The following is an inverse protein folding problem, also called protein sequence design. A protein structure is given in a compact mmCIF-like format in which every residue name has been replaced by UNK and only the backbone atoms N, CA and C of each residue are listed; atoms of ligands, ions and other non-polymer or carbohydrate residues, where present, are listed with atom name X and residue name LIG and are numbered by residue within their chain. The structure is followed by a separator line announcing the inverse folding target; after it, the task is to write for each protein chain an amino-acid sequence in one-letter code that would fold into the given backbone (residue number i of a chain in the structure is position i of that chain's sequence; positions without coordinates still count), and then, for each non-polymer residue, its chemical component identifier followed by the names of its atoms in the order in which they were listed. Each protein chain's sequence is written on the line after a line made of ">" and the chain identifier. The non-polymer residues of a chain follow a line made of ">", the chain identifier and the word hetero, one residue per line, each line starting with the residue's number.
data_IF_150061522367
#
_entry.id   IF_150061522367
#
_cell.length_a   1.000
_cell.length_b   1.000
_cell.length_c   1.000
_cell.angle_alpha   90.00
_cell.angle_beta   90.00
_cell.angle_gamma   90.00
#
_symmetry.space_group_name_H-M   'P 1'
#
loop_
_entity.id
_entity.type
_entity.pdbx_description
1 polymer ?
#
# COMPACT_ATOMS: atom_id res chain seq x y z
N UNK A 1 15.18 -16.12 0.89
CA UNK A 1 15.84 -15.04 -0.05
C UNK A 1 16.26 -13.73 0.42
N UNK A 2 17.58 -13.70 -0.77
CA UNK A 2 18.15 -12.37 -0.07
C UNK A 2 17.39 -10.81 -0.43
N UNK A 3 17.71 -9.91 0.56
CA UNK A 3 17.63 -8.26 0.09
C UNK A 3 18.07 -8.04 -1.08
N UNK A 4 17.15 -7.64 -1.87
CA UNK A 4 17.66 -7.27 -3.67
C UNK A 4 17.99 -5.33 -3.53
N UNK A 5 18.99 -5.38 -3.31
CA UNK A 5 19.73 -4.09 -3.70
C UNK A 5 19.21 -3.77 -2.06
N UNK A 6 19.96 -3.69 -1.05
CA UNK A 6 19.28 -3.08 0.06
C UNK A 6 20.25 -1.81 -0.20
N UNK A 7 19.55 -1.04 0.91
CA UNK A 7 19.94 0.53 0.95
C UNK A 7 19.42 1.30 2.69
N UNK A 8 20.01 1.58 3.15
CA UNK A 8 20.07 2.41 4.57
C UNK A 8 19.15 3.13 4.29
N UNK A 9 17.97 3.27 5.62
CA UNK A 9 17.60 4.52 5.98
C UNK A 9 17.02 4.73 7.29
N UNK A 10 17.46 5.63 7.64
CA UNK A 10 17.53 5.94 8.60
C UNK A 10 16.50 7.30 9.16
N UNK A 11 15.61 6.54 10.40
CA UNK A 11 13.90 7.49 10.44
C UNK A 11 13.90 8.05 12.03
N UNK A 12 13.91 9.10 12.44
CA UNK A 12 13.39 9.98 13.19
C UNK A 12 11.97 9.46 14.13
N UNK A 13 11.63 8.09 15.15
CA UNK A 13 10.34 8.50 15.91
C UNK A 13 9.92 9.54 16.63
N UNK A 14 8.46 9.48 16.92
CA UNK A 14 7.85 10.79 17.50
C UNK A 14 8.58 11.05 18.94
N UNK A 15 9.43 10.42 19.84
CA UNK A 15 10.43 10.78 20.71
C UNK A 15 11.94 11.29 19.89
N UNK A 16 11.88 11.76 18.90
CA UNK A 16 13.00 11.88 18.16
C UNK A 16 14.55 10.91 18.13
N UNK A 17 13.87 9.78 18.45
CA UNK A 17 15.33 8.73 18.93
C UNK A 17 15.42 8.39 17.21
N UNK A 18 16.49 8.21 16.71
CA UNK A 18 16.94 7.20 15.41
C UNK A 18 16.98 6.50 15.48
N UNK A 19 16.19 5.76 14.39
CA UNK A 19 16.44 4.45 13.70
C UNK A 19 16.64 4.22 12.67
N UNK A 20 17.28 2.95 12.52
CA UNK A 20 18.04 2.27 11.03
C UNK A 20 17.23 0.92 10.76
N UNK A 21 16.98 1.20 9.30
CA UNK A 21 16.35 0.00 8.35
C UNK A 21 16.84 -0.23 7.28
N UNK A 22 16.64 -1.32 6.38
CA UNK A 22 17.74 -1.34 5.49
C UNK A 22 15.91 -1.83 4.43
N UNK A 23 16.15 -0.86 3.82
CA UNK A 23 14.81 -1.35 2.25
C UNK A 23 15.71 -2.38 1.45
N UNK A 24 14.36 -2.89 0.82
CA UNK A 24 14.96 -3.59 -0.17
C UNK A 24 14.19 -3.79 -1.47
N UNK A 25 14.31 -3.42 -2.63
CA UNK A 25 13.54 -3.66 -3.86
C UNK A 25 13.04 -5.29 -3.41
N UNK A 26 11.23 -4.76 -3.84
CA UNK A 26 10.62 -6.21 -4.19
C UNK A 26 10.32 -6.10 -6.26
N UNK A 27 10.73 -7.89 -6.07
CA UNK A 27 10.43 -8.85 -7.39
C UNK A 27 8.87 -7.72 -7.94
N UNK A 28 9.19 -7.72 -9.09
CA UNK A 28 8.27 -7.23 -10.03
C UNK A 28 6.89 -7.28 -10.15
N UNK A 29 6.67 -8.89 -10.01
CA UNK A 29 5.38 -9.41 -9.41
C UNK A 29 4.62 -9.15 -8.04
N UNK A 30 5.43 -9.02 -6.95
CA UNK A 30 5.06 -8.56 -5.61
C UNK A 30 4.80 -7.11 -5.50
N UNK A 31 5.65 -6.21 -6.15
CA UNK A 31 5.79 -4.81 -6.55
C UNK A 31 4.26 -4.19 -7.33
N UNK A 32 3.81 -5.32 -8.27
CA UNK A 32 2.39 -4.95 -9.04
C UNK A 32 1.29 -4.75 -7.79
N UNK A 33 1.33 -5.89 -6.76
CA UNK A 33 0.20 -5.92 -6.04
C UNK A 33 0.40 -4.86 -4.76
N UNK A 34 1.58 -4.66 -4.82
CA UNK A 34 2.09 -3.94 -3.42
C UNK A 34 1.28 -2.46 -4.04
N UNK A 35 1.91 -1.76 -4.77
CA UNK A 35 1.62 -0.47 -5.72
C UNK A 35 0.06 -0.29 -5.93
N UNK A 36 -0.43 -1.37 -6.70
CA UNK A 36 -1.98 -1.60 -6.51
C UNK A 36 -2.67 -1.28 -5.65
N UNK A 37 -2.73 -1.84 -4.22
CA UNK A 37 -3.30 -2.43 -3.36
C UNK A 37 -3.27 -1.50 -2.48
N UNK A 38 -1.67 -0.84 -2.00
CA UNK A 38 -1.53 -0.60 -0.97
C UNK A 38 -1.66 0.95 -0.86
N UNK A 39 -1.87 2.13 -1.71
CA UNK A 39 -1.60 3.57 -1.87
C UNK A 39 -3.23 3.58 -1.44
N UNK A 40 -4.46 2.87 -2.14
CA UNK A 40 -5.59 2.86 -1.65
C UNK A 40 -6.15 2.52 -0.62
N UNK A 41 -5.55 1.50 0.00
CA UNK A 41 -5.85 0.68 1.22
C UNK A 41 -5.49 2.26 2.88
N UNK A 42 -4.70 2.91 1.74
CA UNK A 42 -4.28 4.16 3.11
C UNK A 42 -5.20 4.91 3.06
N UNK A 43 -6.14 4.82 2.18
CA UNK A 43 -6.68 6.15 2.16
C UNK A 43 -8.26 5.91 3.03
N UNK A 44 -8.66 6.48 4.10
CA UNK A 44 -9.49 6.38 5.36
C UNK A 44 -11.27 6.21 4.18
N UNK A 45 -11.54 6.21 3.56
CA UNK A 45 -12.73 6.24 3.16
C UNK A 45 -12.80 5.04 1.71
N UNK A 46 -11.95 4.48 1.00
CA UNK A 46 -11.90 3.63 0.10
C UNK A 46 -11.21 2.55 0.20
N UNK A 47 -10.42 1.90 1.59
CA UNK A 47 -10.25 0.91 1.95
C UNK A 47 -11.24 -0.21 2.89
N UNK A 48 -10.80 -1.39 2.25
CA UNK A 48 -11.01 -2.25 3.34
C UNK A 48 -9.80 -2.75 4.17
N UNK A 49 -9.89 -2.56 5.33
CA UNK A 49 -9.29 -2.08 6.20
C UNK A 49 -8.39 -3.65 6.50
N UNK A 50 -8.94 -4.72 6.38
CA UNK A 50 -8.10 -6.10 6.58
C UNK A 50 -7.11 -6.55 5.18
N UNK A 51 -7.64 -6.23 3.91
CA UNK A 51 -6.87 -6.02 2.78
C UNK A 51 -5.51 -5.09 2.52
N UNK A 52 -5.71 -3.60 3.30
CA UNK A 52 -4.42 -2.89 3.72
C UNK A 52 -3.96 -3.96 4.56
N UNK A 53 -4.05 -4.73 5.46
CA UNK A 53 -2.78 -5.22 6.22
C UNK A 53 -2.01 -6.45 5.65
N UNK A 54 -2.88 -6.60 5.06
CA UNK A 54 -1.88 -8.19 4.44
C UNK A 54 -0.88 -7.94 3.52
N UNK A 55 -1.65 -6.36 2.57
CA UNK A 55 -0.28 -5.85 1.61
C UNK A 55 0.61 -4.99 2.88
N UNK A 56 0.69 -4.00 3.84
CA UNK A 56 1.27 -3.64 4.50
C UNK A 56 2.40 -4.71 5.12
N UNK A 57 2.42 -5.62 5.36
CA UNK A 57 2.75 -6.74 6.23
C UNK A 57 3.71 -7.50 4.99
N UNK A 58 3.40 -7.36 3.61
CA UNK A 58 3.79 -8.20 2.20
C UNK A 58 5.11 -6.62 1.97
N UNK A 59 4.51 -5.39 1.88
CA UNK A 59 5.34 -4.30 2.19
C UNK A 59 6.81 -4.07 3.06
N UNK A 60 6.29 -4.60 4.58
CA UNK A 60 7.20 -4.76 5.05
C UNK A 60 8.13 -5.90 5.44
N UNK A 61 8.02 -6.93 5.21
CA UNK A 61 8.71 -8.22 4.48
C UNK A 61 9.79 -7.86 3.45
N UNK A 62 9.91 -6.58 3.09
CA UNK A 62 10.88 -6.47 2.13
C UNK A 62 11.87 -5.27 3.08
N UNK A 63 11.66 -4.57 4.03
CA UNK A 63 11.99 -4.07 5.03
C UNK A 63 12.66 -5.06 6.51
N UNK A 64 14.02 -4.73 6.45
CA UNK A 64 15.05 -5.57 7.73
C UNK A 64 15.58 -4.38 8.58
N UNK A 65 15.86 -4.97 9.59
CA UNK A 65 16.31 -4.06 10.93
C UNK A 65 17.65 -5.20 11.17
N UNK A 66 18.81 -5.01 11.97
CA UNK A 66 19.64 -5.24 12.05
C UNK A 66 19.26 -6.24 13.39
N UNK A 67 19.43 -7.39 13.17
CA UNK A 67 19.58 -8.53 14.87
C UNK A 67 20.31 -9.00 14.97
N UNK A 68 21.62 -8.32 15.96
CA UNK A 68 22.65 -8.85 16.01
C UNK A 68 23.51 -9.48 14.59
N UNK A 69 23.78 -8.23 14.20
CA UNK A 69 24.63 -8.33 12.50
C UNK A 69 24.08 -9.31 11.60
N UNK A 70 23.08 -9.30 11.92
CA UNK A 70 21.98 -10.16 10.46
C UNK A 70 20.79 -9.57 10.26
N UNK A 71 20.04 -9.27 9.03
CA UNK A 71 19.14 -8.60 8.84
C UNK A 71 18.13 -9.31 8.68
N UNK A 72 17.11 -9.03 9.85
CA UNK A 72 16.07 -9.44 10.37
C UNK A 72 14.98 -8.67 9.79
N UNK A 73 14.10 -9.44 8.60
CA UNK A 73 13.09 -8.81 7.70
C UNK A 73 11.60 -8.69 8.80
N UNK A 74 10.87 -7.77 8.88
CA UNK A 74 9.72 -7.71 9.29
C UNK A 74 8.40 -7.73 8.63
N UNK A 75 8.29 -9.16 8.35
CA UNK A 75 6.89 -9.90 8.01
C UNK A 75 6.38 -10.23 8.45
N UNK A 76 6.07 -10.03 9.51
CA UNK A 76 5.35 -10.56 10.63
C UNK A 76 4.27 -9.14 11.57
N UNK A 77 3.17 -9.49 11.40
CA UNK A 77 2.64 -8.32 13.00
C UNK A 77 3.57 -7.96 14.24
N UNK A 78 3.85 -9.75 14.72
CA UNK A 78 4.71 -9.06 15.55
C UNK A 78 6.31 -8.57 15.91
N UNK A 79 6.70 -8.62 14.72
CA UNK A 79 7.98 -8.19 13.98
C UNK A 79 7.79 -6.81 13.38
N UNK A 80 6.83 -6.41 13.15
CA UNK A 80 6.78 -4.54 13.17
C UNK A 80 6.62 -4.31 14.26
N UNK A 81 5.61 -4.49 15.27
CA UNK A 81 5.15 -4.02 16.16
C UNK A 81 6.44 -3.78 17.69
N UNK A 82 6.92 -4.96 17.77
CA UNK A 82 8.50 -4.91 18.16
C UNK A 82 9.45 -4.14 17.66
N UNK A 83 9.45 -3.67 16.36
CA UNK A 83 11.19 -2.74 15.63
C UNK A 83 10.08 -1.20 15.50
N UNK A 84 8.84 -1.57 14.88
CA UNK A 84 8.59 -0.41 14.74
C UNK A 84 7.26 0.59 15.75
N UNK A 85 7.64 1.70 16.53
CA UNK A 85 7.44 2.08 17.70
C UNK A 85 5.85 2.54 17.44
N UNK A 86 5.86 3.72 16.71
CA UNK A 86 4.88 4.02 16.25
C UNK A 86 4.05 4.00 15.06
N UNK A 87 3.09 4.59 14.49
CA UNK A 87 2.50 5.08 13.01
C UNK A 87 2.91 5.74 12.15
N UNK A 88 3.46 6.36 13.23
CA UNK A 88 4.46 8.04 12.08
C UNK A 88 5.85 7.32 11.83
N UNK A 89 6.32 6.64 12.39
CA UNK A 89 7.49 5.78 11.88
C UNK A 89 7.10 4.55 10.99
N UNK A 90 5.95 4.12 10.99
CA UNK A 90 5.52 3.05 9.93
C UNK A 90 5.44 3.75 8.77
N UNK A 91 4.35 4.99 8.68
CA UNK A 91 3.92 5.49 7.59
C UNK A 91 5.33 6.08 7.10
N UNK A 92 6.32 6.66 8.05
CA UNK A 92 7.76 7.23 6.85
C UNK A 92 8.30 5.94 6.26
N UNK A 93 8.40 5.14 6.73
CA UNK A 93 9.09 3.51 6.71
C UNK A 93 8.26 3.13 5.25
N UNK A 94 7.43 3.13 5.14
CA UNK A 94 6.18 2.98 3.77
C UNK A 94 6.55 3.68 3.28
N UNK A 95 6.46 4.80 3.02
CA UNK A 95 6.63 5.98 2.02
C UNK A 95 7.91 5.71 1.53
N UNK A 96 8.97 5.69 2.57
CA UNK A 96 9.94 5.33 2.27
C UNK A 96 10.70 4.07 0.96
N UNK A 97 9.94 3.30 1.19
CA UNK A 97 9.61 1.92 0.52
C UNK A 97 8.87 1.97 -0.71
N UNK A 98 8.07 3.14 -1.02
CA UNK A 98 7.42 2.95 -2.36
C UNK A 98 8.44 3.86 -2.97
N UNK A 99 8.98 5.02 -2.71
CA UNK A 99 10.18 5.74 -3.27
C UNK A 99 10.94 5.17 -3.80
N UNK A 100 11.25 4.36 -3.02
CA UNK A 100 12.72 3.83 -3.20
C UNK A 100 12.56 2.58 -4.44
N UNK A 101 11.08 1.92 -4.68
CA UNK A 101 10.79 0.87 -5.34
C UNK A 101 10.28 1.34 -6.55
N UNK A 102 9.41 2.81 -6.52
CA UNK A 102 8.65 3.25 -7.77
C UNK A 102 9.56 4.70 -8.07
N UNK A 103 10.14 4.37 -9.28
CA UNK A 103 10.50 5.55 -9.75
C UNK A 103 9.63 7.30 -9.88
N UNK A 104 8.25 6.66 -10.63
CA UNK A 104 7.07 7.40 -10.56
C UNK A 104 6.57 8.32 -9.62
N UNK A 105 6.73 7.24 -8.23
CA UNK A 105 6.45 7.91 -6.66
C UNK A 105 7.34 8.87 -6.55
N UNK A 106 8.63 9.30 -6.94
CA UNK A 106 9.27 9.93 -6.96
C UNK A 106 8.98 11.14 -7.01
N UNK A 107 9.56 12.68 -5.89
CA UNK A 107 9.83 13.58 -6.31
C UNK A 107 8.10 14.38 -5.81
N UNK A 108 7.24 13.97 -4.79
CA UNK A 108 6.19 14.30 -4.46
C UNK A 108 5.01 14.06 -5.02
N UNK A 109 4.95 13.36 -6.57
CA UNK A 109 4.04 12.81 -7.51
C UNK A 109 3.19 11.72 -6.79
N UNK A 110 2.95 11.45 -5.25
CA UNK A 110 2.25 10.40 -4.94
C UNK A 110 1.28 10.91 -4.66
N UNK A 111 0.74 12.58 -4.39
CA UNK A 111 -0.71 12.88 -4.48
C UNK A 111 -1.00 12.58 -5.63
N UNK A 112 -0.23 13.32 -6.46
CA UNK A 112 -1.43 13.16 -7.86
C UNK A 112 -1.63 11.61 -8.47
N UNK A 113 -0.76 10.84 -7.97
CA UNK A 113 -1.09 9.58 -8.30
C UNK A 113 -2.36 9.03 -7.86
N UNK A 114 -2.23 9.16 -6.34
CA UNK A 114 -3.09 9.07 -5.48
C UNK A 114 -4.19 9.41 -6.22
N UNK A 115 -4.69 10.41 -6.36
CA UNK A 115 -5.75 11.20 -6.56
C UNK A 115 -6.40 10.60 -8.31
N UNK A 116 -5.45 10.67 -9.17
CA UNK A 116 -5.95 9.91 -10.66
C UNK A 116 -6.08 8.34 -10.34
N UNK A 117 -5.59 7.95 -9.31
CA UNK A 117 -6.33 6.50 -9.42
C UNK A 117 -6.99 6.37 -8.84
N UNK A 118 -7.68 6.88 -7.73
CA UNK A 118 -8.75 7.11 -6.52
C UNK A 118 -9.59 7.60 -8.28
N UNK A 119 -9.78 8.28 -8.44
CA UNK A 119 -10.67 9.04 -9.26
C UNK A 119 -11.02 7.81 -10.71
N UNK A 120 -10.30 7.47 -11.61
CA UNK A 120 -10.52 5.98 -12.02
C UNK A 120 -11.26 4.89 -11.44
N UNK A 121 -11.09 4.70 -10.44
CA UNK A 121 -12.15 3.34 -9.56
C UNK A 121 -13.52 3.60 -9.11
N UNK A 122 -13.37 5.42 -8.63
CA UNK A 122 -15.05 5.79 -8.24
C UNK A 122 -15.65 6.14 -9.91
N UNK A 123 -15.01 6.26 -11.01
CA UNK A 123 -15.40 6.09 -12.16
C UNK A 123 -15.80 4.75 -13.01
N UNK A 124 -15.09 3.49 -12.35
CA UNK A 124 -15.35 2.31 -12.90
C UNK A 124 -16.58 1.42 -11.80
N UNK A 125 -16.85 2.09 -10.38
CA UNK A 125 -17.43 1.96 -9.42
C UNK A 125 -19.04 2.51 -10.01
N UNK A 126 -19.45 4.17 -10.20
CA UNK A 126 -20.07 4.42 -10.73
C UNK A 126 -20.64 3.99 -11.89
N UNK A 127 -19.83 3.55 -12.86
CA UNK A 127 -20.13 3.15 -14.63
C UNK A 127 -20.57 1.66 -13.67
N UNK A 128 -20.10 0.82 -13.32
CA UNK A 128 -20.51 -0.63 -12.79
C UNK A 128 -22.38 -0.80 -12.31
N UNK A 129 -21.88 0.41 -11.15
CA UNK A 129 -23.41 0.82 -10.70
C UNK A 129 -24.30 0.90 -11.42
N UNK A 130 -24.61 2.38 -12.27
CA UNK A 130 -24.90 2.77 -13.17
C UNK A 130 -25.67 1.63 -14.10
N UNK A 131 -24.80 0.38 -15.07
CA UNK A 131 -24.99 -0.18 -15.86
C UNK A 131 -25.90 -1.87 -15.31
N UNK A 132 -25.34 -1.82 -13.98
CA UNK A 132 -26.18 -2.49 -13.19
C UNK A 132 -27.67 -2.14 -13.28
N UNK A 133 -27.55 -1.15 -12.42
CA UNK A 133 -28.66 -0.33 -12.51
C UNK A 133 -30.15 -0.34 -13.83
N UNK A 134 -29.18 0.27 -14.67
CA UNK A 134 -29.84 0.13 -16.03
C UNK A 134 -30.35 -0.95 -16.67
N UNK A 135 -29.21 -2.05 -16.24
CA UNK A 135 -30.01 -3.45 -16.56
C UNK A 135 -31.15 -3.94 -15.89
N UNK A 136 -30.41 -3.60 -13.83
CA UNK A 136 -32.10 -3.89 -13.40
C UNK A 136 -33.24 -3.25 -13.81
N UNK A 137 -33.32 -2.19 -14.41
CA UNK A 137 -34.52 -1.43 -14.60
C UNK A 137 -35.05 -1.54 -15.60
N UNK A 138 -34.46 -2.66 -16.95
CA UNK A 138 -34.73 -3.32 -18.11
C UNK A 138 -35.42 -4.27 -17.65
N UNK A 139 -34.96 -5.23 -17.04
CA UNK A 139 -35.21 -6.60 -16.34
C UNK A 139 -36.56 -6.29 -15.55
N UNK A 140 -37.04 -5.41 -15.26
CA UNK A 140 -38.21 -5.00 -14.79
C UNK A 140 -39.48 -4.59 -15.67
N UNK A 141 -39.59 -4.48 -16.54
CA UNK A 141 -40.72 -3.86 -17.54
C UNK A 141 -41.41 -5.39 -18.07
N UNK A 142 -42.57 -5.30 -17.78
CA UNK A 142 -43.67 -6.39 -17.99
C UNK A 142 -43.84 -5.93 -19.26
N UNK A 143 -44.06 -6.47 -20.54
CA UNK A 143 -44.72 -6.24 -21.46
C UNK A 143 -46.15 -5.66 -21.50
N UNK A 144 -46.43 -4.35 -21.69
CA UNK A 144 -47.45 -4.17 -22.02
C UNK A 144 -48.47 -4.84 -23.24
N UNK A 145 -49.30 -5.50 -22.82
CA UNK A 145 -50.31 -6.14 -23.86
C UNK A 145 -51.44 -4.64 -23.44
N UNK A 146 -51.76 -4.34 -25.14
CA UNK A 146 -52.52 -3.51 -25.95
C UNK A 146 -53.23 -4.54 -26.83
#
# INVERSE_FOLDING_TARGET
>A
MDLIQPKPFVVADQDGVERTYTLSKFPAVDGREIVAKYPLSALPKLGDYKVGEETMLKLMSYVAVDANGSPLRLSTRALVNNHVPDFETLAKVEMAMLEYNVSFLRDGRISEYLQGFAAKLQESTFRTLTDLLARSSQAGSPPSTN
#
